data_IF_521021795667
#
_entry.id   IF_521021795667
#
_cell.length_a   1.000
_cell.length_b   1.000
_cell.length_c   1.000
_cell.angle_alpha   90.00
_cell.angle_beta   90.00
_cell.angle_gamma   90.00
#
_symmetry.space_group_name_H-M   'P 1'
#
loop_
_entity.id
_entity.type
_entity.pdbx_description
1 polymer ?
#
# COMPACT_ATOMS: atom_id res chain seq x y z
N UNK A 1 -2.64 -3.57 -37.57
CA UNK A 1 -1.23 -2.23 -36.74
C UNK A 1 -2.17 -1.32 -36.86
N UNK A 2 -2.29 -1.10 -35.76
CA UNK A 2 -1.82 -0.38 -34.60
C UNK A 2 -2.85 -1.05 -32.91
N UNK A 3 -2.20 -1.54 -32.84
CA UNK A 3 -2.96 -2.14 -31.06
C UNK A 3 -2.70 -1.32 -30.01
N UNK A 4 -2.65 -0.45 -29.45
CA UNK A 4 -2.16 0.95 -28.18
C UNK A 4 -3.76 0.76 -27.22
N UNK A 5 -4.61 -0.13 -27.20
CA UNK A 5 -5.79 -0.44 -26.64
C UNK A 5 -5.26 -0.14 -25.50
N UNK A 6 -4.96 1.14 -24.57
CA UNK A 6 -4.01 1.38 -22.99
C UNK A 6 -5.01 0.75 -21.93
N UNK A 7 -4.62 -0.75 -21.73
CA UNK A 7 -5.27 -1.21 -20.38
C UNK A 7 -5.52 0.14 -19.15
N UNK A 8 -7.15 0.42 -19.88
CA UNK A 8 -7.41 1.72 -18.78
C UNK A 8 -7.50 1.24 -17.20
N UNK A 9 -7.85 0.33 -17.13
CA UNK A 9 -8.20 -0.73 -15.85
C UNK A 9 -7.05 -1.34 -15.56
N UNK A 10 -6.48 -1.00 -13.71
CA UNK A 10 -5.37 -1.59 -13.44
C UNK A 10 -5.94 -2.00 -11.63
N UNK A 11 -5.67 -3.24 -11.88
CA UNK A 11 -5.66 -3.54 -9.96
C UNK A 11 -4.22 -3.81 -9.49
N UNK A 12 -4.85 -4.10 -8.35
CA UNK A 12 -3.63 -4.22 -7.42
C UNK A 12 -4.06 -5.29 -6.33
N UNK A 13 -2.96 -6.29 -6.13
CA UNK A 13 -2.84 -7.28 -4.94
C UNK A 13 -1.63 -6.79 -4.16
N UNK A 14 -2.07 -6.42 -2.93
CA UNK A 14 -0.84 -5.92 -2.00
C UNK A 14 -0.42 -6.19 -0.70
N UNK A 15 -0.04 -7.14 -1.18
CA UNK A 15 0.15 -7.85 0.41
C UNK A 15 1.20 -7.44 1.55
N UNK A 16 1.07 -7.51 2.80
CA UNK A 16 1.98 -6.97 3.58
C UNK A 16 3.25 -8.45 3.70
N UNK A 17 3.91 -8.57 3.82
CA UNK A 17 4.62 -9.60 4.05
C UNK A 17 4.95 -9.82 5.94
N UNK A 18 4.03 -10.12 6.64
CA UNK A 18 4.66 -10.27 8.06
C UNK A 18 4.07 -11.74 8.42
N UNK A 19 3.24 -12.11 7.75
CA UNK A 19 2.63 -13.72 8.12
C UNK A 19 2.55 -14.20 6.85
N UNK A 20 1.93 -15.49 6.90
CA UNK A 20 1.15 -16.67 5.56
C UNK A 20 -0.13 -15.56 5.28
N UNK A 21 -0.64 -16.10 4.25
CA UNK A 21 -1.55 -15.13 3.22
C UNK A 21 -2.86 -16.16 3.82
N UNK A 22 -3.98 -15.58 4.72
CA UNK A 22 -4.90 -16.34 5.05
C UNK A 22 -6.32 -15.75 3.96
N UNK A 23 -7.08 -16.68 4.24
CA UNK A 23 -8.23 -16.85 3.62
C UNK A 23 -8.62 -15.26 2.94
N UNK A 24 -9.02 -14.11 3.95
CA UNK A 24 -9.41 -13.32 3.91
C UNK A 24 -8.88 -12.32 2.97
N UNK A 25 -7.59 -12.28 3.18
CA UNK A 25 -6.47 -11.85 1.74
C UNK A 25 -7.10 -12.35 0.68
N UNK A 26 -6.60 -13.78 0.38
CA UNK A 26 -7.06 -14.51 -0.90
C UNK A 26 -8.32 -13.73 -1.79
N UNK A 27 -9.21 -13.96 -0.81
CA UNK A 27 -11.02 -13.29 -1.49
C UNK A 27 -10.77 -11.99 -1.71
N UNK A 28 -10.08 -10.77 -0.92
CA UNK A 28 -10.13 -9.60 -1.49
C UNK A 28 -8.99 -9.54 -3.07
N UNK A 29 -8.05 -10.47 -2.65
CA UNK A 29 -7.04 -10.36 -4.04
C UNK A 29 -8.06 -11.10 -4.94
N UNK A 30 -8.54 -12.16 -5.08
CA UNK A 30 -9.17 -12.70 -6.02
C UNK A 30 -10.35 -11.57 -6.81
N UNK A 31 -10.87 -10.91 -6.07
CA UNK A 31 -12.26 -9.96 -6.22
C UNK A 31 -11.44 -8.87 -6.73
N UNK A 32 -10.08 -8.46 -6.52
CA UNK A 32 -9.69 -7.38 -7.51
C UNK A 32 -9.06 -7.60 -8.60
N UNK A 33 -8.35 -8.91 -8.80
CA UNK A 33 -7.71 -9.89 -9.88
C UNK A 33 -8.90 -9.94 -10.51
N UNK A 34 -10.05 -10.60 -10.66
CA UNK A 34 -11.48 -11.12 -11.40
C UNK A 34 -12.24 -9.61 -12.03
N UNK A 35 -11.59 -8.43 -11.04
CA UNK A 35 -12.77 -7.45 -11.41
C UNK A 35 -11.37 -6.97 -12.94
N UNK A 36 -10.01 -6.48 -12.52
CA UNK A 36 -8.81 -6.58 -13.79
C UNK A 36 -9.16 -7.50 -15.10
N UNK A 37 -9.12 -8.83 -14.90
CA UNK A 37 -9.64 -9.60 -15.93
C UNK A 37 -10.75 -9.76 -16.56
N UNK A 38 -11.93 -8.86 -16.01
CA UNK A 38 -13.06 -9.05 -16.55
C UNK A 38 -13.46 -7.47 -17.27
N UNK A 39 -12.40 -6.31 -16.56
CA UNK A 39 -12.02 -5.06 -17.70
C UNK A 39 -11.01 -5.30 -18.47
N UNK A 40 -10.31 -6.58 -18.98
CA UNK A 40 -9.46 -6.51 -19.89
C UNK A 40 -8.11 -5.98 -19.43
N UNK A 41 -7.75 -5.65 -17.89
CA UNK A 41 -7.24 -5.05 -17.40
C UNK A 41 -5.86 -5.12 -16.94
N UNK A 42 -5.01 -4.67 -16.56
CA UNK A 42 -3.39 -5.43 -15.76
C UNK A 42 -3.97 -5.57 -14.11
N UNK A 43 -3.18 -6.44 -13.62
CA UNK A 43 -3.22 -6.97 -12.15
C UNK A 43 -1.64 -6.87 -12.14
N UNK A 44 -1.73 -6.18 -10.71
CA UNK A 44 0.38 -5.52 -10.21
C UNK A 44 -0.09 -6.08 -9.07
N UNK A 45 1.12 -6.83 -8.22
CA UNK A 45 1.50 -7.37 -7.33
C UNK A 45 2.98 -6.94 -6.92
N UNK A 46 2.34 -5.85 -5.50
CA UNK A 46 3.04 -5.09 -4.75
C UNK A 46 3.22 -5.52 -3.53
N UNK A 47 4.67 -5.36 -3.29
CA UNK A 47 5.17 -5.91 -1.80
C UNK A 47 5.14 -4.46 -0.60
N UNK A 48 3.92 -5.02 -0.26
CA UNK A 48 3.65 -3.50 1.17
C UNK A 48 5.01 -4.09 2.30
N UNK A 49 6.01 -4.26 2.62
CA UNK A 49 7.15 -3.95 3.22
C UNK A 49 7.74 -3.42 3.82
N UNK A 50 6.82 -2.31 4.15
CA UNK A 50 7.60 -0.80 5.11
C UNK A 50 7.79 -1.39 6.63
N UNK A 51 7.27 -1.87 7.23
CA UNK A 51 7.93 -2.86 8.25
C UNK A 51 8.71 -3.82 8.77
N UNK A 52 10.06 -3.68 8.52
CA UNK A 52 10.91 -4.15 8.54
C UNK A 52 11.48 -5.57 9.64
N UNK A 53 10.69 -4.62 10.86
CA UNK A 53 10.60 -5.78 12.01
C UNK A 53 9.72 -6.88 11.72
N UNK A 54 8.41 -6.37 11.52
CA UNK A 54 7.66 -7.52 11.06
C UNK A 54 7.38 -8.45 9.78
N UNK A 55 7.99 -7.72 8.75
CA UNK A 55 8.47 -8.07 7.23
C UNK A 55 9.44 -9.40 7.18
N UNK A 56 9.09 -10.10 6.19
CA UNK A 56 10.15 -11.64 6.26
C UNK A 56 10.31 -11.78 4.17
N UNK A 57 11.50 -11.97 3.77
CA UNK A 57 11.08 -12.02 2.45
C UNK A 57 10.30 -13.75 1.91
N UNK A 58 10.39 -14.79 3.03
CA UNK A 58 9.72 -16.13 3.20
C UNK A 58 8.45 -16.07 2.91
N UNK A 59 7.55 -14.71 3.59
CA UNK A 59 6.77 -14.70 3.69
C UNK A 59 5.65 -13.54 2.08
N UNK A 60 6.53 -12.90 1.22
CA UNK A 60 6.37 -12.52 0.16
C UNK A 60 6.44 -13.50 -0.72
N UNK A 61 7.67 -14.74 -0.82
CA UNK A 61 7.74 -15.21 -1.33
C UNK A 61 6.38 -16.48 -1.18
N UNK A 62 6.29 -16.96 -0.35
CA UNK A 62 4.71 -17.64 0.04
C UNK A 62 3.93 -17.64 -0.59
N UNK A 63 3.91 -15.60 -0.15
CA UNK A 63 2.46 -15.19 -0.83
C UNK A 63 1.77 -15.09 -2.14
N UNK A 64 3.00 -15.16 -3.02
CA UNK A 64 3.41 -15.20 -4.56
C UNK A 64 2.82 -15.97 -5.32
N UNK A 65 3.58 -17.55 -4.25
CA UNK A 65 3.18 -18.80 -4.56
C UNK A 65 2.06 -19.29 -4.77
N UNK A 66 1.35 -18.85 -3.12
CA UNK A 66 0.45 -19.40 -3.19
C UNK A 66 -1.10 -18.91 -3.51
N UNK A 67 -0.75 -17.33 -4.05
CA UNK A 67 -1.49 -16.70 -5.04
C UNK A 67 -1.70 -17.29 -6.63
N UNK A 68 -0.81 -18.26 -6.65
CA UNK A 68 -0.29 -18.74 -7.91
C UNK A 68 -1.07 -20.08 -8.32
N UNK A 69 -1.39 -21.09 -7.07
CA UNK A 69 -1.09 -21.51 -7.02
C UNK A 69 -3.02 -21.98 -7.07
N UNK A 70 -3.33 -20.96 -6.42
CA UNK A 70 -5.17 -20.46 -6.60
C UNK A 70 -5.52 -19.82 -7.80
N UNK A 71 -4.85 -19.73 -8.76
CA UNK A 71 -4.93 -19.42 -10.18
C UNK A 71 -5.07 -17.90 -10.39
N UNK A 72 -4.13 -17.22 -8.50
CA UNK A 72 -4.05 -15.31 -9.26
C UNK A 72 -2.88 -15.32 -9.77
N UNK A 73 -2.75 -14.38 -11.22
CA UNK A 73 -1.74 -14.29 -12.08
C UNK A 73 -1.72 -12.82 -11.79
N UNK A 74 -0.10 -12.06 -11.96
CA UNK A 74 -0.51 -10.93 -12.46
C UNK A 74 0.40 -10.36 -13.32
N UNK A 75 0.59 -9.30 -14.16
CA UNK A 75 1.39 -8.88 -15.46
C UNK A 75 2.25 -7.86 -14.88
N UNK A 76 2.28 -7.59 -13.45
CA UNK A 76 3.32 -6.89 -12.97
C UNK A 76 4.23 -7.25 -11.58
N UNK A 77 5.49 -6.87 -11.38
CA UNK A 77 5.55 -7.39 -9.64
C UNK A 77 6.74 -7.39 -9.69
N UNK A 78 6.91 -7.80 -8.22
CA UNK A 78 9.09 -7.80 -7.90
C UNK A 78 9.58 -8.92 -8.84
N UNK A 79 8.75 -9.90 -9.28
CA UNK A 79 9.68 -10.73 -10.09
C UNK A 79 9.57 -11.20 -11.70
N UNK A 80 8.44 -9.77 -12.09
CA UNK A 80 8.35 -9.73 -13.69
C UNK A 80 9.17 -8.63 -14.17
N UNK A 81 8.74 -7.77 -12.64
CA UNK A 81 9.51 -6.00 -13.07
C UNK A 81 8.10 -5.37 -14.40
N UNK A 82 8.16 -4.51 -14.79
CA UNK A 82 7.24 -3.54 -15.28
C UNK A 82 7.44 -2.09 -15.32
N UNK A 83 6.35 -1.34 -15.64
CA UNK A 83 7.01 0.21 -16.52
C UNK A 83 6.89 1.02 -14.61
N UNK A 84 6.56 0.21 -13.66
CA UNK A 84 6.55 1.15 -12.89
C UNK A 84 7.53 1.25 -11.27
N UNK A 85 8.58 -0.07 -11.96
CA UNK A 85 9.75 -0.92 -10.75
C UNK A 85 9.92 0.50 -10.15
N UNK A 86 10.98 0.17 -8.84
CA UNK A 86 10.45 -1.10 -7.84
C UNK A 86 8.90 -1.35 -7.66
N UNK A 87 8.77 -3.09 -7.35
CA UNK A 87 7.14 -3.49 -6.74
C UNK A 87 7.62 -3.35 -4.98
N UNK A 88 8.62 -3.79 -4.39
CA UNK A 88 8.64 -3.55 -3.44
C UNK A 88 8.38 -2.20 -2.80
N UNK A 89 8.08 -2.17 -1.89
CA UNK A 89 7.48 -0.85 -1.28
C UNK A 89 8.66 -0.20 -0.48
N UNK A 90 9.71 -0.97 0.36
CA UNK A 90 11.08 -0.67 0.74
C UNK A 90 11.84 -0.28 -0.13
N UNK A 91 12.07 -0.53 -1.26
CA UNK A 91 12.99 0.13 -2.51
C UNK A 91 12.74 1.36 -3.35
N UNK A 92 11.54 2.04 -2.97
CA UNK A 92 10.64 2.91 -3.15
C UNK A 92 11.29 4.40 -2.40
N UNK A 93 11.73 4.31 -1.74
CA UNK A 93 12.13 5.35 -0.67
C UNK A 93 12.45 6.91 -1.64
N UNK A 94 12.93 6.61 -2.56
CA UNK A 94 12.94 8.23 -3.35
C UNK A 94 11.91 8.84 -3.80
N UNK A 95 10.61 7.94 -3.93
CA UNK A 95 9.40 7.98 -4.37
C UNK A 95 8.80 8.66 -3.75
N UNK A 96 8.49 8.28 -2.42
CA UNK A 96 8.32 8.80 -1.57
C UNK A 96 9.15 10.18 -0.71
N UNK A 97 10.02 10.13 -0.89
CA UNK A 97 10.77 11.54 -0.39
C UNK A 97 10.25 12.89 -1.29
N UNK A 98 10.26 12.14 -2.73
CA UNK A 98 9.27 13.29 -3.84
C UNK A 98 8.00 14.15 -3.69
N UNK A 99 7.18 12.74 -2.64
CA UNK A 99 5.84 13.08 -2.76
C UNK A 99 6.23 13.93 -1.26
N UNK A 100 6.43 13.46 -0.34
CA UNK A 100 6.86 14.19 0.61
C UNK A 100 7.00 15.61 0.83
N UNK A 101 8.26 15.81 -0.58
CA UNK A 101 8.87 17.26 -0.57
C UNK A 101 7.50 18.08 -1.07
N UNK A 102 6.60 17.53 -2.54
CA UNK A 102 5.82 18.22 -3.00
C UNK A 102 4.62 18.53 -2.35
N UNK A 103 3.89 17.62 -1.09
CA UNK A 103 3.08 17.50 -0.08
C UNK A 103 3.83 19.38 0.93
N UNK A 104 4.94 19.22 1.45
CA UNK A 104 5.62 20.12 1.90
C UNK A 104 5.25 21.34 1.02
N UNK A 105 5.69 21.47 0.22
CA UNK A 105 5.68 22.40 -0.71
C UNK A 105 4.24 23.24 -0.82
N UNK A 106 3.41 22.47 -1.32
CA UNK A 106 1.60 23.05 -1.43
C UNK A 106 1.45 23.38 -0.01
N UNK A 107 2.18 23.36 1.17
CA UNK A 107 1.36 23.09 2.80
C UNK A 107 0.31 22.27 2.95
N UNK A 108 0.35 21.06 2.48
CA UNK A 108 -0.22 19.97 2.49
C UNK A 108 -0.27 19.19 4.06
N UNK A 109 1.01 18.88 4.29
CA UNK A 109 1.70 18.65 5.51
C UNK A 109 2.57 19.71 6.62
N UNK A 110 2.30 19.44 7.59
CA UNK A 110 3.14 19.62 8.61
C UNK A 110 3.78 19.08 9.57
N UNK A 111 5.15 19.21 10.71
CA UNK A 111 5.84 18.58 11.49
C UNK A 111 5.12 18.36 12.52
N UNK A 112 4.60 17.53 13.09
CA UNK A 112 4.52 16.85 14.20
C UNK A 112 5.42 17.01 15.81
N UNK A 113 5.43 18.01 16.45
CA UNK A 113 6.42 17.27 17.51
C UNK A 113 6.04 16.90 19.38
N UNK A 114 4.51 16.40 19.17
CA UNK A 114 3.58 15.57 19.82
C UNK A 114 4.33 14.49 20.37
N UNK A 115 4.40 13.67 21.48
CA UNK A 115 4.73 12.14 21.63
C UNK A 115 3.07 11.49 21.20
N UNK A 116 3.31 10.32 21.59
CA UNK A 116 2.43 9.21 21.32
C UNK A 116 1.11 9.16 22.72
N UNK A 117 2.19 10.04 23.89
CA UNK A 117 1.45 9.66 25.27
C UNK A 117 0.53 11.27 25.07
N UNK A 118 1.73 12.54 25.10
CA UNK A 118 0.23 13.44 24.92
C UNK A 118 -0.14 13.23 23.79
N UNK A 119 -0.62 12.92 22.64
CA UNK A 119 -1.74 12.39 21.86
C UNK A 119 -3.01 11.59 22.35
N UNK A 120 -2.87 10.83 23.46
CA UNK A 120 -3.64 9.91 23.78
C UNK A 120 -4.15 10.39 25.18
N UNK A 121 -3.67 11.64 26.05
CA UNK A 121 -3.71 12.44 26.90
C UNK A 121 -4.44 13.37 26.73
N UNK A 122 -4.43 14.17 24.96
CA UNK A 122 -5.76 14.52 24.62
C UNK A 122 -7.26 14.29 24.69
N UNK A 123 -7.46 13.26 24.71
CA UNK A 123 -8.72 12.63 25.12
C UNK A 123 -9.90 12.30 23.90
N UNK A 124 -9.20 13.29 22.92
CA UNK A 124 -9.86 13.02 21.94
C UNK A 124 -10.07 11.71 21.12
N UNK A 125 -11.47 10.51 21.29
CA UNK A 125 -11.48 9.36 20.60
C UNK A 125 -12.58 9.47 19.14
N UNK A 126 -12.48 8.49 18.20
CA UNK A 126 -13.35 8.49 17.23
C UNK A 126 -14.75 7.88 18.41
N UNK A 127 -15.54 8.21 17.35
CA UNK A 127 -16.97 8.18 17.71
C UNK A 127 -17.24 5.82 17.97
N UNK A 128 -15.87 5.92 17.22
CA UNK A 128 -16.40 4.05 17.55
C UNK A 128 -15.34 3.95 18.91
N UNK A 129 -14.63 4.83 19.21
CA UNK A 129 -14.22 4.70 20.86
C UNK A 129 -12.76 3.85 20.66
N UNK A 130 -12.68 3.34 19.39
CA UNK A 130 -11.42 2.71 19.01
C UNK A 130 -9.97 3.52 19.33
N UNK A 131 -9.72 4.85 18.68
CA UNK A 131 -8.53 4.89 18.62
C UNK A 131 -8.20 6.77 18.89
N UNK A 132 -7.40 6.77 19.27
CA UNK A 132 -7.39 8.26 19.60
C UNK A 132 -7.19 9.62 18.45
N UNK A 133 -7.45 10.06 17.94
CA UNK A 133 -7.81 11.31 17.29
C UNK A 133 -6.53 12.23 17.16
N UNK A 134 -5.67 12.61 16.35
CA UNK A 134 -5.41 13.49 16.42
C UNK A 134 -5.39 15.07 16.59
N UNK A 135 -5.32 15.91 17.65
CA UNK A 135 -5.41 17.14 17.90
C UNK A 135 -5.96 18.08 17.19
N UNK A 136 -6.76 18.85 16.83
CA UNK A 136 -7.11 20.27 15.77
C UNK A 136 -5.72 21.12 16.65
N UNK A 137 -6.00 20.94 17.68
CA UNK A 137 -5.47 21.70 18.31
C UNK A 137 -3.92 21.98 18.80
N UNK A 138 -3.28 20.68 18.00
CA UNK A 138 -1.88 20.20 18.26
C UNK A 138 -1.39 20.47 16.69
N UNK A 139 -2.29 21.19 15.71
CA UNK A 139 -1.92 21.53 14.68
C UNK A 139 -0.85 23.09 14.47
N UNK A 140 0.30 23.28 13.81
CA UNK A 140 0.37 24.75 13.36
C UNK A 140 -0.70 25.17 13.07
N UNK A 141 -0.75 26.94 13.42
CA UNK A 141 -1.46 27.79 12.65
C UNK A 141 -1.67 27.31 11.09
N UNK A 142 -2.27 27.83 10.20
CA UNK A 142 -1.83 28.03 8.96
C UNK A 142 -0.77 29.32 8.59
N UNK A 143 0.00 28.82 8.27
CA UNK A 143 0.89 29.85 7.68
C UNK A 143 0.63 30.52 6.67
#
# INVERSE_FOLDING_TARGET
MNGEDKQTYRGRIAPTPSGYLHEGHAQTFRTAWERARGAGGAVVFRNDDLDPDRCRPSFAEAAMRDLRDIGIDWDEGPDLGGPFDPYDQSSRSPVYLSAWCRLKEVGAIYPCSRTRREIREAGLSSDDGGEPLFPVAFQPPLG
#
